data_IF_673334101202
#
_entry.id   IF_673334101202
#
_cell.length_a   1.000
_cell.length_b   1.000
_cell.length_c   1.000
_cell.angle_alpha   90.00
_cell.angle_beta   90.00
_cell.angle_gamma   90.00
#
_symmetry.space_group_name_H-M   'P 1'
#
loop_
_entity.id
_entity.type
_entity.pdbx_description
1 polymer ?
#
# COMPACT_ATOMS: atom_id res chain seq x y z
N UNK A 1 40.85 -15.68 -37.26
CA UNK A 1 40.26 -16.55 -36.67
C UNK A 1 40.50 -16.45 -35.07
N UNK A 2 39.81 -15.61 -34.16
CA UNK A 2 39.46 -15.16 -32.45
C UNK A 2 38.55 -14.84 -32.42
N UNK A 3 37.16 -15.17 -32.47
CA UNK A 3 36.36 -14.58 -31.73
C UNK A 3 36.02 -14.36 -30.44
N UNK A 4 35.92 -13.13 -29.75
CA UNK A 4 35.71 -12.62 -28.65
C UNK A 4 34.82 -12.66 -27.77
N UNK A 5 34.26 -13.97 -27.45
CA UNK A 5 32.80 -14.03 -26.62
C UNK A 5 32.89 -12.90 -25.61
N UNK A 6 31.47 -11.80 -26.05
CA UNK A 6 30.97 -11.12 -24.92
C UNK A 6 30.26 -11.73 -23.75
N UNK A 7 31.06 -12.15 -22.71
CA UNK A 7 30.63 -12.08 -21.07
C UNK A 7 29.74 -11.25 -21.30
N UNK A 8 28.32 -12.18 -21.23
CA UNK A 8 27.04 -11.69 -20.67
C UNK A 8 27.39 -11.46 -19.17
N UNK A 9 27.74 -9.99 -18.47
CA UNK A 9 27.79 -9.36 -17.03
C UNK A 9 26.31 -9.93 -16.58
N UNK A 10 26.58 -10.86 -16.03
CA UNK A 10 25.10 -11.15 -15.11
C UNK A 10 24.17 -10.38 -14.72
N UNK A 11 23.23 -9.67 -15.00
CA UNK A 11 22.14 -8.83 -13.83
C UNK A 11 22.10 -9.99 -12.71
N UNK A 12 22.30 -9.43 -11.55
CA UNK A 12 22.64 -9.62 -10.18
C UNK A 12 20.65 -9.18 -9.97
N UNK A 13 20.45 -10.35 -9.53
CA UNK A 13 18.72 -9.54 -9.82
C UNK A 13 19.21 -9.45 -7.95
N UNK A 14 19.28 -7.82 -7.80
CA UNK A 14 19.16 -7.55 -6.57
C UNK A 14 17.82 -8.02 -6.32
N UNK A 15 17.29 -8.77 -5.21
CA UNK A 15 15.69 -9.34 -4.72
C UNK A 15 15.61 -7.68 -4.02
N UNK A 16 14.55 -7.12 -4.59
CA UNK A 16 13.61 -5.89 -4.44
C UNK A 16 13.15 -6.18 -2.52
N UNK A 17 14.10 -5.81 -1.98
CA UNK A 17 14.06 -5.59 -0.73
C UNK A 17 13.42 -4.64 -0.11
N UNK A 18 12.01 -4.76 -0.02
CA UNK A 18 10.86 -3.83 0.23
C UNK A 18 11.43 -3.13 1.53
N UNK A 19 11.87 -1.79 1.53
CA UNK A 19 11.87 -0.78 2.39
C UNK A 19 10.70 -0.77 3.27
N UNK A 20 11.01 -1.48 4.46
CA UNK A 20 10.29 -1.47 5.92
C UNK A 20 10.14 -0.11 6.32
N UNK A 21 10.87 1.12 6.21
CA UNK A 21 11.30 2.18 6.43
C UNK A 21 10.52 2.90 5.92
N UNK A 22 10.03 2.68 4.23
CA UNK A 22 9.04 3.25 3.43
C UNK A 22 7.89 3.13 3.61
N UNK A 23 7.22 2.31 4.10
CA UNK A 23 6.05 1.37 4.82
C UNK A 23 5.42 2.38 5.63
N UNK A 24 6.69 2.00 6.51
CA UNK A 24 6.06 3.32 8.08
C UNK A 24 6.15 5.01 7.58
N UNK A 25 6.95 5.62 6.80
CA UNK A 25 6.75 6.28 6.84
C UNK A 25 5.75 7.16 6.06
N UNK A 26 4.55 6.03 5.24
CA UNK A 26 3.74 6.04 4.57
C UNK A 26 2.48 5.93 5.48
N UNK A 27 2.64 5.15 6.64
CA UNK A 27 1.79 4.77 7.50
C UNK A 27 1.12 6.24 8.03
N UNK A 28 2.84 6.35 8.78
CA UNK A 28 2.75 7.84 9.63
C UNK A 28 1.95 8.93 8.74
N UNK A 29 2.67 9.39 7.57
CA UNK A 29 1.52 9.94 6.83
C UNK A 29 0.22 10.27 6.51
N UNK A 30 -0.47 8.63 6.09
CA UNK A 30 -1.72 8.90 5.81
C UNK A 30 -2.30 8.14 7.40
N UNK A 31 -2.18 8.40 8.25
CA UNK A 31 -2.45 7.48 9.87
C UNK A 31 -4.36 8.25 9.65
N UNK A 32 -4.60 9.41 9.45
CA UNK A 32 -5.94 9.86 9.17
C UNK A 32 -7.04 8.75 8.01
N UNK A 33 -6.47 7.98 7.57
CA UNK A 33 -7.01 6.78 6.72
C UNK A 33 -7.63 5.62 7.68
N UNK A 34 -6.10 5.12 8.04
CA UNK A 34 -6.38 4.42 9.20
C UNK A 34 -7.21 4.57 9.97
N UNK A 35 -6.90 5.47 10.90
CA UNK A 35 -8.79 5.98 11.95
C UNK A 35 -10.11 6.13 11.32
N UNK A 36 -10.09 7.04 10.28
CA UNK A 36 -11.39 6.44 9.32
C UNK A 36 -11.97 5.45 9.07
N UNK A 37 -11.10 3.87 8.53
CA UNK A 37 -11.33 2.88 7.92
C UNK A 37 -11.98 2.23 9.80
N UNK A 38 -10.71 2.30 11.01
CA UNK A 38 -11.03 1.65 12.01
C UNK A 38 -12.19 2.29 12.15
N UNK A 39 -12.84 3.48 12.08
CA UNK A 39 -14.21 4.11 13.02
C UNK A 39 -15.43 3.26 12.10
N UNK A 40 -14.95 3.53 10.90
CA UNK A 40 -16.47 2.89 9.85
C UNK A 40 -16.54 1.66 10.39
N UNK A 41 -15.51 0.36 10.26
CA UNK A 41 -15.44 -0.73 10.31
C UNK A 41 -16.00 -1.25 11.98
N UNK A 42 -15.53 -0.52 13.04
CA UNK A 42 -16.14 -0.54 14.36
C UNK A 42 -17.55 0.11 14.64
N UNK A 43 -18.14 0.95 13.70
CA UNK A 43 -19.47 1.53 13.79
C UNK A 43 -20.73 0.30 12.72
N UNK A 44 -19.85 -0.02 11.64
CA UNK A 44 -20.59 -1.23 11.17
C UNK A 44 -20.30 -2.51 12.10
N UNK A 45 -19.70 -2.99 12.76
CA UNK A 45 -19.59 -4.12 13.15
C UNK A 45 -20.41 -3.86 14.52
N UNK A 46 -20.04 -2.56 15.36
CA UNK A 46 -21.06 -2.38 16.35
C UNK A 46 -22.52 -2.56 15.96
N UNK A 47 -22.93 -1.66 14.89
CA UNK A 47 -24.63 -1.92 14.31
C UNK A 47 -25.05 -3.35 14.24
N UNK A 48 -23.94 -4.15 13.81
CA UNK A 48 -24.07 -5.89 13.36
C UNK A 48 -24.44 -6.13 14.70
N UNK A 49 -23.66 -6.05 15.02
CA UNK A 49 -23.96 -6.72 16.80
C UNK A 49 -25.09 -6.47 17.68
N UNK A 50 -25.67 -4.98 17.46
CA UNK A 50 -27.24 -4.71 17.92
C UNK A 50 -28.24 -4.94 17.59
N UNK A 51 -28.60 -5.06 15.97
CA UNK A 51 -29.77 -5.36 15.43
C UNK A 51 -29.44 -6.67 14.73
N UNK A 52 -28.51 -7.05 14.25
CA UNK A 52 -28.44 -8.27 13.93
C UNK A 52 -28.37 -9.76 14.54
N UNK A 53 -27.70 -9.62 15.92
CA UNK A 53 -27.30 -10.89 16.79
C UNK A 53 -28.51 -10.78 18.18
N UNK A 54 -29.21 -11.67 17.61
CA UNK A 54 -29.53 -12.34 18.53
C UNK A 54 -29.69 -12.22 19.75
N UNK A 55 -30.44 -12.23 20.91
CA UNK A 55 -30.10 -12.26 22.65
C UNK A 55 -30.16 -13.88 22.28
N UNK A 56 -28.62 -14.29 23.57
CA UNK A 56 -29.28 -15.55 23.49
C UNK A 56 -28.66 -15.82 25.24
N UNK A 57 -29.81 -16.58 25.82
CA UNK A 57 -29.55 -16.60 27.50
C UNK A 57 -29.32 -17.98 27.47
N UNK A 58 -28.23 -18.37 28.54
CA UNK A 58 -27.81 -19.78 28.80
C UNK A 58 -28.53 -20.13 30.22
N UNK A 59 -29.43 -20.86 30.59
CA UNK A 59 -29.80 -21.83 31.95
C UNK A 59 -28.81 -22.66 32.40
N UNK A 60 -28.63 -23.04 33.66
CA UNK A 60 -27.76 -24.23 34.16
C UNK A 60 -28.93 -24.85 35.20
N UNK A 61 -28.80 -26.13 34.94
CA UNK A 61 -29.38 -27.39 35.88
C UNK A 61 -28.43 -27.81 36.15
N UNK A 62 -28.44 -29.10 37.46
CA UNK A 62 -27.67 -29.53 38.24
C UNK A 62 -28.14 -30.94 38.28
N UNK A 63 -27.06 -32.04 38.49
CA UNK A 63 -27.42 -33.38 39.10
C UNK A 63 -26.23 -34.06 39.72
N UNK A 64 -26.21 -34.85 40.73
CA UNK A 64 -25.63 -35.22 41.64
C UNK A 64 -25.36 -37.10 41.25
N UNK A 65 -24.47 -37.67 40.54
CA UNK A 65 -24.43 -38.84 39.91
C UNK A 65 -24.55 -40.14 40.71
N UNK A 66 -24.28 -40.09 42.10
CA UNK A 66 -24.14 -40.48 43.43
C UNK A 66 -24.97 -40.61 44.51
N UNK A 67 -25.64 -41.64 44.66
CA UNK A 67 -26.57 -41.71 45.50
C UNK A 67 -26.09 -41.02 47.17
N UNK A 68 -26.71 -40.14 47.73
CA UNK A 68 -26.56 -39.54 48.93
C UNK A 68 -26.01 -40.70 50.48
N UNK A 69 -27.14 -41.75 50.24
CA UNK A 69 -27.28 -42.92 50.98
C UNK A 69 -25.90 -43.63 51.16
N UNK A 70 -24.93 -43.77 50.70
CA UNK A 70 -24.18 -44.40 50.51
C UNK A 70 -22.64 -44.13 51.28
N UNK A 71 -22.00 -44.57 51.89
CA UNK A 71 -20.66 -44.42 52.52
C UNK A 71 -19.55 -44.48 51.63
N UNK A 72 -19.05 -42.88 51.16
CA UNK A 72 -17.87 -42.90 50.04
C UNK A 72 -16.94 -43.14 50.33
N UNK A 73 -16.36 -44.20 49.32
CA UNK A 73 -14.80 -44.91 49.28
C UNK A 73 -14.63 -43.98 48.30
N UNK A 74 -13.31 -43.91 48.66
CA UNK A 74 -12.19 -43.08 47.50
C UNK A 74 -11.94 -43.71 46.36
N UNK A 75 -12.46 -45.05 45.69
CA UNK A 75 -12.58 -45.61 44.58
C UNK A 75 -14.36 -45.10 44.05
N UNK A 76 -14.98 -44.71 44.70
CA UNK A 76 -16.15 -43.90 43.76
C UNK A 76 -15.98 -42.70 43.43
N UNK A 77 -15.13 -42.08 44.26
CA UNK A 77 -14.61 -40.65 43.32
C UNK A 77 -13.77 -40.77 42.02
N UNK A 78 -12.87 -41.98 42.24
CA UNK A 78 -12.19 -41.76 40.88
C UNK A 78 -13.06 -42.39 39.81
N UNK A 79 -14.36 -43.25 39.95
CA UNK A 79 -15.43 -44.12 39.07
C UNK A 79 -15.97 -43.10 38.24
N UNK A 80 -16.70 -42.00 39.33
CA UNK A 80 -17.37 -40.87 39.36
C UNK A 80 -16.93 -40.20 37.97
N UNK A 81 -15.51 -39.72 38.05
CA UNK A 81 -15.19 -39.37 37.09
C UNK A 81 -14.74 -39.53 36.05
N UNK A 82 -14.69 -41.34 36.10
CA UNK A 82 -14.52 -41.88 34.61
C UNK A 82 -15.95 -42.17 33.97
N UNK A 83 -17.13 -42.23 34.91
CA UNK A 83 -18.49 -42.24 34.45
C UNK A 83 -19.08 -41.21 33.56
N UNK A 84 -18.53 -40.01 33.95
CA UNK A 84 -18.86 -38.62 32.73
C UNK A 84 -18.67 -38.63 31.70
N UNK A 85 -17.99 -39.22 30.55
CA UNK A 85 -18.59 -38.97 29.38
C UNK A 85 -19.50 -39.81 28.95
N UNK A 86 -19.70 -40.88 30.15
CA UNK A 86 -21.00 -41.84 29.46
C UNK A 86 -22.49 -41.28 29.51
N UNK A 87 -22.54 -40.45 31.03
CA UNK A 87 -23.73 -39.43 31.28
C UNK A 87 -23.81 -38.49 30.75
N UNK A 88 -22.87 -37.75 29.95
CA UNK A 88 -22.42 -36.52 29.12
C UNK A 88 -23.22 -37.51 27.69
N UNK A 89 -22.66 -38.47 27.31
CA UNK A 89 -22.82 -39.36 26.03
C UNK A 89 -24.51 -39.20 26.04
N UNK A 90 -25.27 -39.86 27.32
CA UNK A 90 -26.67 -40.02 27.75
C UNK A 90 -27.45 -39.27 27.50
N UNK A 91 -27.07 -37.85 28.30
CA UNK A 91 -27.81 -36.88 28.05
C UNK A 91 -28.15 -35.96 26.74
N UNK A 92 -27.31 -36.23 25.90
CA UNK A 92 -27.27 -35.45 24.72
C UNK A 92 -27.45 -36.61 23.77
N UNK A 93 -28.24 -38.31 24.05
CA UNK A 93 -28.25 -39.04 22.95
C UNK A 93 -29.72 -38.57 22.40
N UNK A 94 -29.86 -39.54 21.17
CA UNK A 94 -31.21 -39.55 20.85
C UNK A 94 -32.41 -39.49 21.28
N UNK A 95 -32.42 -40.65 22.58
CA UNK A 95 -33.22 -40.59 22.96
C UNK A 95 -33.46 -39.60 24.20
N UNK A 96 -32.95 -39.06 24.77
CA UNK A 96 -33.15 -38.14 25.49
C UNK A 96 -33.69 -36.84 25.56
N UNK A 97 -33.03 -36.13 24.03
CA UNK A 97 -33.16 -35.38 23.32
C UNK A 97 -34.98 -35.61 22.43
N UNK A 98 -34.81 -36.19 22.28
CA UNK A 98 -36.05 -36.41 21.28
C UNK A 98 -37.35 -36.58 22.31
N UNK A 99 -37.49 -37.13 23.49
CA UNK A 99 -38.09 -37.20 24.53
C UNK A 99 -38.43 -35.74 24.97
N UNK A 100 -37.00 -34.70 25.25
CA UNK A 100 -37.70 -33.54 25.60
C UNK A 100 -38.35 -32.50 24.26
N UNK A 101 -38.13 -32.87 22.96
CA UNK A 101 -38.72 -32.54 21.70
C UNK A 101 -40.17 -32.73 22.17
N UNK A 102 -40.08 -34.06 22.18
CA UNK A 102 -41.62 -34.73 22.34
C UNK A 102 -42.62 -33.84 23.28
N UNK A 103 -41.99 -33.90 24.70
CA UNK A 103 -42.74 -33.44 26.11
C UNK A 103 -42.92 -31.51 25.49
N UNK A 104 -42.10 -31.36 25.05
CA UNK A 104 -42.03 -29.69 25.24
C UNK A 104 -42.53 -28.87 23.85
N UNK A 105 -42.56 -29.95 23.05
CA UNK A 105 -43.67 -29.71 21.59
C UNK A 105 -42.54 -28.58 21.04
N UNK A 106 -41.09 -29.08 20.97
CA UNK A 106 -40.24 -27.71 20.40
C UNK A 106 -40.24 -28.07 18.96
N UNK A 107 -40.49 -26.79 18.21
CA UNK A 107 -40.47 -26.96 16.67
C UNK A 107 -38.66 -26.89 16.56
N UNK A 108 -37.55 -27.60 16.70
CA UNK A 108 -36.52 -28.10 17.17
C UNK A 108 -36.26 -29.27 16.27
N UNK A 109 -35.13 -29.99 15.77
CA UNK A 109 -34.79 -30.88 15.27
C UNK A 109 -33.92 -31.37 16.29
N UNK A 110 -33.60 -32.70 16.83
CA UNK A 110 -32.11 -33.35 17.15
C UNK A 110 -31.12 -32.44 17.21
N UNK A 111 -30.65 -32.21 16.25
CA UNK A 111 -29.37 -31.82 15.49
C UNK A 111 -29.10 -30.36 16.24
N UNK A 112 -30.57 -29.64 16.19
CA UNK A 112 -30.47 -27.93 17.05
C UNK A 112 -30.40 -28.34 18.31
N UNK A 113 -31.38 -29.28 18.95
CA UNK A 113 -30.83 -28.83 20.07
C UNK A 113 -30.02 -29.91 20.95
N UNK A 114 -29.39 -30.41 20.09
CA UNK A 114 -27.98 -30.86 20.34
C UNK A 114 -27.04 -29.97 20.48
N UNK A 115 -27.18 -28.61 19.39
CA UNK A 115 -25.72 -27.84 19.46
C UNK A 115 -26.23 -26.76 20.76
N UNK A 116 -27.28 -26.81 21.03
CA UNK A 116 -27.99 -25.69 22.07
C UNK A 116 -27.23 -26.10 23.30
N UNK A 117 -27.34 -27.43 23.36
CA UNK A 117 -27.01 -28.24 25.03
C UNK A 117 -25.75 -28.73 25.00
N UNK A 118 -24.97 -28.39 26.62
CA UNK A 118 -23.58 -28.42 26.60
C UNK A 118 -23.51 -29.02 27.99
N UNK A 119 -22.94 -29.93 28.19
CA UNK A 119 -23.04 -31.14 29.77
C UNK A 119 -21.30 -30.62 30.14
N UNK A 120 -21.40 -30.39 31.37
CA UNK A 120 -19.99 -29.81 31.82
C UNK A 120 -19.85 -30.49 33.34
N UNK A 121 -18.85 -31.30 33.91
CA UNK A 121 -18.30 -31.28 34.90
C UNK A 121 -17.17 -30.59 35.65
N UNK A 122 -17.20 -29.68 36.40
CA UNK A 122 -16.49 -29.23 36.72
C UNK A 122 -15.72 -29.81 38.00
N UNK A 123 -14.15 -29.62 37.57
CA UNK A 123 -13.36 -30.23 38.70
C UNK A 123 -13.39 -31.50 38.71
N UNK A 124 -13.96 -32.36 37.54
CA UNK A 124 -13.92 -34.28 38.02
C UNK A 124 -14.70 -34.29 39.30
N UNK A 125 -15.95 -33.56 39.26
CA UNK A 125 -16.56 -33.85 40.66
C UNK A 125 -17.79 -35.14 40.32
N UNK A 126 -18.88 -35.00 41.26
CA UNK A 126 -19.83 -36.12 40.81
C UNK A 126 -20.64 -35.00 40.53
N UNK A 127 -20.76 -33.83 40.14
CA UNK A 127 -21.91 -33.00 39.83
C UNK A 127 -21.78 -32.67 38.13
N UNK A 128 -22.88 -33.28 37.49
CA UNK A 128 -22.96 -32.50 36.12
C UNK A 128 -23.99 -31.54 35.94
N UNK A 129 -23.61 -30.53 35.38
CA UNK A 129 -23.88 -29.34 35.07
C UNK A 129 -24.15 -29.43 33.73
N UNK A 130 -25.96 -29.06 33.25
CA UNK A 130 -26.43 -29.18 31.70
C UNK A 130 -26.46 -27.45 31.60
N UNK A 131 -26.03 -27.32 30.54
CA UNK A 131 -26.17 -25.66 29.92
C UNK A 131 -26.94 -26.07 29.09
N UNK A 132 -28.39 -24.85 28.79
CA UNK A 132 -28.93 -24.78 27.36
C UNK A 132 -29.07 -23.27 27.26
N UNK A 133 -28.99 -23.21 25.77
CA UNK A 133 -28.64 -21.73 25.44
C UNK A 133 -29.84 -21.51 24.35
N UNK A 134 -30.76 -20.64 24.73
CA UNK A 134 -31.81 -20.00 24.13
C UNK A 134 -32.59 -18.75 23.56
N UNK A 135 -33.29 -18.48 22.23
CA UNK A 135 -33.34 -17.13 22.23
C UNK A 135 -34.29 -16.05 23.76
N UNK A 136 -34.65 -17.44 24.96
CA UNK A 136 -35.51 -16.28 25.91
C UNK A 136 -34.94 -17.33 27.24
N UNK A 137 -34.97 -16.21 28.34
CA UNK A 137 -34.81 -17.17 29.36
C UNK A 137 -35.49 -18.45 29.96
N UNK A 138 -37.28 -17.86 29.48
CA UNK A 138 -38.18 -19.04 29.53
C UNK A 138 -37.90 -20.59 29.06
N UNK A 139 -37.51 -20.06 27.50
CA UNK A 139 -37.38 -21.57 26.95
C UNK A 139 -36.00 -22.36 27.42
N UNK A 140 -35.05 -21.39 28.08
CA UNK A 140 -33.30 -22.23 28.24
C UNK A 140 -33.61 -22.91 29.36
N UNK A 141 -34.71 -22.18 30.34
CA UNK A 141 -34.94 -23.18 31.83
C UNK A 141 -36.02 -24.30 31.70
N UNK A 142 -37.15 -24.18 30.46
CA UNK A 142 -37.92 -25.31 30.52
C UNK A 142 -37.09 -26.17 29.59
N UNK A 143 -36.21 -26.26 28.71
CA UNK A 143 -35.39 -26.87 28.02
C UNK A 143 -34.40 -27.65 29.15
N UNK A 144 -33.78 -26.79 29.85
CA UNK A 144 -33.14 -27.53 30.62
C UNK A 144 -33.59 -28.11 31.67
N UNK A 145 -34.05 -27.81 32.25
CA UNK A 145 -34.93 -28.76 33.41
C UNK A 145 -36.30 -29.59 32.85
N UNK A 146 -36.72 -29.55 31.28
CA UNK A 146 -36.85 -31.24 30.96
C UNK A 146 -35.79 -32.12 30.55
N UNK A 147 -34.65 -31.62 30.17
CA UNK A 147 -33.49 -32.48 29.92
C UNK A 147 -33.23 -32.93 31.10
N UNK A 148 -32.81 -32.52 32.46
CA UNK A 148 -32.85 -33.10 33.46
C UNK A 148 -33.27 -33.84 33.82
N UNK A 149 -35.08 -33.72 34.12
CA UNK A 149 -35.66 -34.73 34.45
C UNK A 149 -36.41 -36.43 33.37
N UNK A 150 -35.72 -36.24 31.82
CA UNK A 150 -35.88 -37.12 31.37
C UNK A 150 -34.52 -37.92 31.53
N UNK A 151 -33.62 -37.23 32.11
CA UNK A 151 -32.23 -37.67 31.82
C UNK A 151 -31.96 -38.36 33.32
N UNK A 152 -32.66 -38.18 34.27
CA UNK A 152 -32.86 -38.42 35.44
C UNK A 152 -33.64 -40.13 35.65
N UNK A 153 -34.36 -40.36 34.63
CA UNK A 153 -35.48 -41.26 34.43
C UNK A 153 -34.38 -42.21 33.49
N UNK A 154 -34.35 -41.54 32.47
CA UNK A 154 -33.32 -42.46 31.34
C UNK A 154 -32.21 -43.11 31.69
N UNK A 155 -31.09 -42.62 32.68
CA UNK A 155 -29.79 -42.72 33.34
C UNK A 155 -30.05 -44.24 33.87
N UNK A 156 -30.99 -44.29 34.29
CA UNK A 156 -30.53 -45.75 35.62
C UNK A 156 -30.88 -46.98 34.70
N UNK A 157 -32.19 -47.01 33.02
CA UNK A 157 -32.46 -47.83 32.12
C UNK A 157 -31.26 -47.82 31.08
N UNK A 158 -30.32 -46.99 30.79
CA UNK A 158 -28.74 -47.50 29.96
C UNK A 158 -28.20 -47.96 30.86
N UNK A 159 -27.95 -47.28 32.11
CA UNK A 159 -26.17 -47.52 32.99
C UNK A 159 -26.51 -48.80 33.74
N UNK A 160 -28.11 -49.74 34.06
CA UNK A 160 -28.01 -49.76 35.12
C UNK A 160 -27.79 -49.83 36.66
N UNK A 161 -27.82 -48.19 36.43
CA UNK A 161 -27.28 -47.73 37.92
C UNK A 161 -28.29 -47.32 39.09
N UNK A 162 -27.91 -46.50 39.66
CA UNK A 162 -28.49 -45.79 40.87
C UNK A 162 -29.05 -44.54 40.36
N UNK A 163 -30.43 -44.47 40.63
CA UNK A 163 -31.30 -42.67 39.95
C UNK A 163 -30.16 -41.70 40.18
N UNK A 164 -29.82 -40.58 39.65
CA UNK A 164 -29.19 -39.42 40.11
C UNK A 164 -30.20 -38.93 40.89
N UNK A 165 -29.47 -37.78 41.41
CA UNK A 165 -29.75 -37.17 42.54
C UNK A 165 -30.17 -35.61 41.99
N UNK A 166 -31.31 -34.86 41.20
CA UNK A 166 -31.32 -33.25 41.32
C UNK A 166 -30.87 -32.30 42.09
N UNK A 167 -29.70 -31.87 42.16
CA UNK A 167 -29.03 -30.88 42.91
C UNK A 167 -29.84 -29.47 42.98
N UNK A 168 -30.07 -28.75 41.92
CA UNK A 168 -30.50 -27.40 40.90
C UNK A 168 -30.68 -28.01 39.84
N UNK A 169 -32.47 -26.99 40.13
CA UNK A 169 -33.30 -27.18 39.12
C UNK A 169 -32.63 -25.58 38.40
N UNK A 170 -32.92 -25.21 36.86
CA UNK A 170 -32.81 -24.58 36.17
C UNK A 170 -34.11 -23.35 36.81
N UNK A 171 -33.62 -21.95 37.05
CA UNK A 171 -34.61 -21.05 37.97
C UNK A 171 -34.21 -19.77 36.56
N UNK A 172 -35.29 -18.99 36.03
CA UNK A 172 -35.27 -17.55 35.70
C UNK A 172 -34.33 -16.54 36.79
N UNK A 173 -33.88 -16.32 37.58
CA UNK A 173 -33.00 -15.42 38.26
C UNK A 173 -31.87 -16.05 37.93
N UNK A 174 -31.05 -17.25 37.65
CA UNK A 174 -29.85 -17.66 37.33
C UNK A 174 -29.59 -17.65 36.05
N UNK A 175 -30.58 -17.54 34.60
CA UNK A 175 -30.27 -17.12 33.49
C UNK A 175 -29.44 -16.30 32.86
N UNK A 176 -27.89 -16.41 32.61
CA UNK A 176 -26.94 -15.46 31.95
C UNK A 176 -27.64 -14.79 30.88
N UNK A 177 -27.37 -13.69 29.93
CA UNK A 177 -27.25 -13.25 28.52
C UNK A 177 -25.55 -13.42 28.28
N UNK A 178 -25.38 -14.61 27.25
CA UNK A 178 -24.49 -14.88 27.09
C UNK A 178 -24.16 -14.14 25.76
N UNK A 179 -24.81 -13.52 25.24
CA UNK A 179 -24.85 -12.40 24.75
C UNK A 179 -23.26 -11.77 24.37
N UNK A 180 -22.13 -12.05 23.39
CA UNK A 180 -21.53 -10.83 23.60
C UNK A 180 -21.57 -9.51 23.26
N UNK A 181 -20.91 -8.82 24.46
CA UNK A 181 -21.39 -7.26 24.23
C UNK A 181 -21.19 -6.39 23.07
N UNK A 182 -21.85 -5.79 22.74
CA UNK A 182 -21.81 -4.55 21.07
C UNK A 182 -20.45 -4.18 21.75
N UNK A 183 -20.30 -3.57 22.33
CA UNK A 183 -18.60 -3.14 22.22
C UNK A 183 -17.33 -4.24 21.78
N UNK A 184 -17.62 -5.18 21.85
CA UNK A 184 -16.88 -6.29 21.80
C UNK A 184 -16.70 -6.53 19.80
N UNK A 185 -17.63 -6.62 19.92
CA UNK A 185 -18.15 -6.47 18.16
C UNK A 185 -17.56 -5.19 17.30
N UNK A 186 -17.58 -3.82 18.12
CA UNK A 186 -17.14 -2.84 17.96
C UNK A 186 -15.49 -2.96 17.90
N UNK A 187 -14.89 -3.54 19.19
CA UNK A 187 -13.39 -3.45 19.18
C UNK A 187 -12.95 -4.22 17.84
N UNK A 188 -13.59 -5.62 17.92
CA UNK A 188 -13.09 -6.43 16.50
C UNK A 188 -13.29 -5.71 15.25
N UNK A 189 -14.36 -5.37 14.90
CA UNK A 189 -14.21 -3.82 14.07
C UNK A 189 -13.29 -3.46 13.60
N UNK A 190 -13.01 -2.37 15.09
CA UNK A 190 -11.84 -1.85 14.62
C UNK A 190 -10.44 -2.12 14.44
N UNK A 191 -9.97 -2.89 15.37
CA UNK A 191 -9.26 -3.98 14.58
C UNK A 191 -8.87 -4.51 13.22
N UNK A 192 -10.00 -4.80 12.71
CA UNK A 192 -10.01 -5.63 11.59
C UNK A 192 -10.13 -4.20 10.01
N UNK A 193 -10.46 -3.35 11.07
CA UNK A 193 -10.27 -1.83 9.92
C UNK A 193 -9.03 -1.67 10.12
N UNK A 194 -8.09 -1.27 10.92
CA UNK A 194 -6.93 -1.44 11.09
C UNK A 194 -6.10 -2.00 10.39
N UNK A 195 -6.00 -3.49 9.97
CA UNK A 195 -5.48 -4.14 9.07
C UNK A 195 -5.77 -3.84 8.13
N UNK A 196 -6.82 -4.05 7.50
CA UNK A 196 -7.10 -3.44 6.25
C UNK A 196 -6.55 -2.11 5.60
N UNK A 197 -6.60 -1.20 6.71
CA UNK A 197 -6.21 0.07 6.36
C UNK A 197 -4.51 -0.25 5.76
N UNK A 198 -3.80 -0.65 7.10
CA UNK A 198 -2.57 -1.19 6.76
C UNK A 198 -2.06 -1.92 5.30
N UNK A 199 -2.89 -2.69 5.33
CA UNK A 199 -2.45 -3.90 4.07
C UNK A 199 -2.51 -2.90 2.93
N UNK A 200 -3.88 -1.80 2.63
CA UNK A 200 -4.11 -0.90 1.64
C UNK A 200 -2.89 -0.22 1.34
N UNK A 201 -2.52 0.63 2.76
CA UNK A 201 -1.51 1.48 2.16
C UNK A 201 -0.02 0.16 1.85
N UNK A 202 0.66 -0.51 2.27
CA UNK A 202 1.23 -1.49 2.16
C UNK A 202 1.23 -1.76 0.59
N UNK A 203 0.68 -2.17 0.28
CA UNK A 203 0.01 -2.62 -1.27
C UNK A 203 0.52 -0.85 -2.23
N UNK A 204 -0.10 -0.31 -1.73
CA UNK A 204 0.03 1.16 -2.39
C UNK A 204 1.30 1.60 -2.53
N UNK A 205 1.98 1.14 -1.39
CA UNK A 205 3.40 1.57 -1.79
C UNK A 205 4.57 0.81 -2.44
N UNK A 206 4.28 -0.51 -2.51
CA UNK A 206 5.12 -1.74 -3.02
C UNK A 206 4.29 -1.34 -4.58
N UNK A 207 3.73 -1.25 -4.74
CA UNK A 207 2.84 -1.05 -6.58
C UNK A 207 3.30 0.23 -7.21
N UNK A 208 3.88 1.24 -6.24
CA UNK A 208 4.24 2.31 -6.47
C UNK A 208 5.68 2.70 -7.23
N UNK A 209 5.62 2.82 -8.05
CA UNK A 209 6.88 2.37 -9.50
C UNK A 209 7.39 4.23 -9.39
N UNK A 210 7.48 5.31 -8.59
CA UNK A 210 7.40 6.81 -8.96
C UNK A 210 8.79 6.73 -8.28
N UNK A 211 9.85 7.55 -9.19
CA UNK A 211 10.88 7.70 -8.93
C UNK A 211 10.82 8.93 -8.04
N UNK A 212 11.62 8.50 -6.31
CA UNK A 212 11.58 9.47 -5.45
C UNK A 212 12.75 9.64 -4.63
N UNK A 213 14.11 9.19 -5.36
CA UNK A 213 15.18 9.30 -4.78
C UNK A 213 16.35 9.52 -5.99
N UNK A 214 17.49 9.61 -5.85
CA UNK A 214 18.58 9.64 -6.63
C UNK A 214 18.96 8.43 -6.87
N UNK A 215 18.99 7.23 -5.71
CA UNK A 215 19.06 5.78 -5.86
C UNK A 215 18.10 5.19 -6.54
N UNK A 216 16.88 5.39 -6.97
CA UNK A 216 15.93 4.88 -7.17
C UNK A 216 16.73 5.13 -8.84
N UNK A 217 17.09 6.66 -9.46
CA UNK A 217 17.29 6.75 -10.47
C UNK A 217 18.63 5.66 -10.82
N UNK A 218 19.14 5.36 -10.04
CA UNK A 218 20.64 4.97 -10.26
C UNK A 218 20.37 3.34 -10.55
N UNK A 219 19.38 2.93 -9.43
CA UNK A 219 19.24 1.60 -9.67
C UNK A 219 18.39 1.09 -10.65
N UNK A 220 18.05 2.21 -11.31
CA UNK A 220 16.65 1.89 -12.66
C UNK A 220 17.31 2.30 -13.46
N UNK A 221 18.44 2.74 -13.75
CA UNK A 221 18.95 3.21 -15.14
C UNK A 221 20.47 2.99 -15.72
N UNK A 222 20.96 2.66 -13.79
CA UNK A 222 22.45 2.05 -14.20
C UNK A 222 23.40 4.03 -14.15
N UNK A 223 22.34 5.05 -14.08
CA UNK A 223 23.39 6.21 -14.54
C UNK A 223 23.52 7.46 -12.89
N UNK A 224 24.37 7.87 -13.23
CA UNK A 224 24.71 9.13 -11.85
C UNK A 224 23.84 9.95 -12.47
N UNK A 225 23.34 10.44 -10.86
CA UNK A 225 22.42 11.57 -11.10
C UNK A 225 23.10 12.99 -10.75
N UNK A 226 23.38 13.65 -11.65
CA UNK A 226 24.55 15.08 -11.96
C UNK A 226 23.83 16.10 -10.89
N UNK A 227 22.60 16.15 -10.41
CA UNK A 227 21.55 17.75 -9.87
C UNK A 227 20.55 16.81 -9.88
N UNK A 228 19.79 17.81 -8.67
CA UNK A 228 18.20 17.72 -8.52
C UNK A 228 17.87 19.03 -8.62
N UNK A 229 16.99 19.31 -9.56
CA UNK A 229 16.44 20.65 -9.73
C UNK A 229 15.24 20.66 -9.00
N UNK A 230 14.74 21.16 -8.10
CA UNK A 230 13.56 21.72 -7.14
C UNK A 230 12.58 22.45 -8.13
N UNK A 231 11.11 21.71 -7.81
CA UNK A 231 10.01 22.36 -8.39
C UNK A 231 9.89 23.63 -7.89
N UNK A 232 9.65 24.57 -8.51
CA UNK A 232 9.36 25.67 -8.12
C UNK A 232 7.70 26.45 -8.51
N UNK A 233 7.02 25.91 -7.45
CA UNK A 233 5.59 26.71 -7.92
C UNK A 233 6.09 28.35 -8.77
N UNK A 234 6.36 28.76 -9.33
CA UNK A 234 6.35 29.87 -10.43
C UNK A 234 5.08 29.63 -11.01
N UNK A 235 4.17 30.67 -11.40
CA UNK A 235 2.78 31.24 -12.06
C UNK A 235 3.54 30.87 -13.26
N UNK A 236 2.45 30.14 -14.17
CA UNK A 236 2.57 29.89 -15.60
C UNK A 236 3.46 30.81 -16.17
N UNK A 237 5.24 31.08 -16.35
CA UNK A 237 5.44 31.68 -16.94
C UNK A 237 5.66 31.68 -18.84
N UNK A 238 5.08 32.41 -19.64
CA UNK A 238 5.35 32.54 -21.22
C UNK A 238 6.47 32.83 -21.25
N UNK A 239 7.38 33.44 -20.71
CA UNK A 239 8.86 33.85 -21.04
C UNK A 239 10.17 32.71 -19.81
N UNK A 240 11.19 32.68 -20.13
CA UNK A 240 12.00 32.19 -19.63
C UNK A 240 12.14 33.34 -18.79
N UNK A 241 12.52 32.24 -16.90
CA UNK A 241 12.72 33.36 -16.00
C UNK A 241 14.34 33.57 -16.35
N UNK A 242 14.63 34.99 -16.22
CA UNK A 242 16.37 35.25 -16.03
C UNK A 242 16.84 34.97 -14.72
N UNK A 243 17.90 34.48 -14.79
CA UNK A 243 18.94 33.87 -13.89
C UNK A 243 18.71 34.60 -12.42
N UNK A 244 18.53 36.08 -12.20
CA UNK A 244 18.66 36.93 -11.15
C UNK A 244 16.96 36.68 -10.94
N UNK A 245 16.13 36.25 -11.79
CA UNK A 245 14.22 36.52 -11.05
C UNK A 245 14.35 34.90 -10.52
N UNK A 246 15.74 34.18 -10.53
CA UNK A 246 15.41 32.26 -9.82
C UNK A 246 15.65 32.35 -8.45
N UNK A 247 14.62 31.58 -7.25
CA UNK A 247 14.53 30.90 -6.52
C UNK A 247 16.17 30.55 -6.13
N UNK A 248 16.35 31.12 -4.82
CA UNK A 248 17.95 30.60 -4.75
C UNK A 248 18.04 29.18 -4.39
N UNK A 249 17.18 28.21 -4.34
CA UNK A 249 17.19 26.99 -4.11
C UNK A 249 17.37 26.34 -5.93
N UNK A 250 17.00 26.92 -6.62
CA UNK A 250 16.97 26.79 -8.36
C UNK A 250 18.47 26.98 -8.69
N UNK A 251 18.95 28.31 -8.31
CA UNK A 251 19.86 28.57 -8.71
C UNK A 251 20.94 27.34 -8.24
N UNK A 252 21.11 27.49 -6.87
CA UNK A 252 22.12 26.76 -6.50
C UNK A 252 22.32 25.18 -7.20
N UNK A 253 21.36 24.68 -7.18
CA UNK A 253 20.78 23.44 -8.75
C UNK A 253 21.74 23.66 -9.46
N UNK A 254 21.09 24.53 -10.28
CA UNK A 254 21.79 25.18 -11.24
C UNK A 254 23.63 25.04 -11.26
N UNK A 255 24.22 25.43 -10.05
CA UNK A 255 25.53 25.41 -9.92
C UNK A 255 26.13 24.55 -9.81
N UNK A 256 25.44 23.68 -8.54
CA UNK A 256 25.54 22.47 -8.44
C UNK A 256 25.45 20.95 -9.71
N UNK A 257 24.58 21.31 -10.55
CA UNK A 257 24.82 20.61 -11.87
C UNK A 257 25.93 21.17 -12.96
N UNK A 258 26.28 22.46 -12.86
CA UNK A 258 27.67 22.91 -13.74
C UNK A 258 28.65 22.63 -13.32
N UNK A 259 28.93 22.18 -11.62
CA UNK A 259 29.99 22.01 -11.21
C UNK A 259 30.11 20.42 -11.46
N UNK A 260 29.33 19.31 -11.11
CA UNK A 260 29.10 18.26 -11.28
C UNK A 260 29.78 18.03 -12.98
N UNK A 261 29.37 18.59 -14.10
CA UNK A 261 29.55 18.46 -15.50
C UNK A 261 30.81 18.94 -15.49
N UNK A 262 31.77 19.99 -14.78
CA UNK A 262 32.82 20.55 -14.90
C UNK A 262 33.81 19.82 -14.38
N UNK A 263 33.79 18.64 -13.18
CA UNK A 263 34.45 17.76 -12.90
C UNK A 263 33.99 16.18 -13.19
N UNK A 264 33.09 16.28 -14.40
CA UNK A 264 32.66 14.65 -14.46
C UNK A 264 34.03 14.44 -15.70
N UNK A 265 34.28 15.11 -16.77
CA UNK A 265 35.62 14.72 -17.47
C UNK A 265 35.72 16.33 -18.31
N UNK A 266 37.29 16.36 -18.23
CA UNK A 266 37.82 17.66 -18.94
C UNK A 266 37.52 17.33 -20.75
N UNK A 267 37.52 16.05 -21.08
CA UNK A 267 36.88 16.22 -22.70
C UNK A 267 35.66 16.23 -22.90
N UNK A 268 34.66 17.00 -22.03
CA UNK A 268 33.95 16.76 -22.45
C UNK A 268 33.17 18.12 -22.83
N UNK A 269 33.07 18.76 -24.30
CA UNK A 269 32.51 19.90 -25.17
C UNK A 269 31.45 19.81 -25.40
N UNK A 270 30.35 18.57 -25.70
CA UNK A 270 29.32 18.51 -26.36
C UNK A 270 28.34 17.94 -25.23
N UNK A 271 27.30 18.25 -24.89
CA UNK A 271 25.76 18.36 -24.40
C UNK A 271 24.84 17.88 -24.58
N UNK A 272 24.05 17.35 -24.79
CA UNK A 272 22.97 17.03 -25.17
C UNK A 272 21.88 17.07 -24.37
N UNK A 273 20.86 17.82 -24.20
CA UNK A 273 19.46 17.75 -23.30
C UNK A 273 18.23 17.29 -23.62
N UNK A 274 17.91 16.20 -23.31
CA UNK A 274 16.48 15.73 -23.47
C UNK A 274 15.90 15.21 -22.46
N UNK A 275 14.25 14.40 -22.87
CA UNK A 275 13.21 14.10 -21.66
C UNK A 275 12.53 13.17 -22.33
N UNK A 276 12.17 12.25 -21.66
CA UNK A 276 10.88 11.57 -22.33
C UNK A 276 9.55 11.94 -22.76
N UNK A 277 9.06 13.53 -21.93
CA UNK A 277 7.67 14.19 -22.43
C UNK A 277 7.91 15.20 -22.55
N UNK A 278 6.87 16.09 -23.29
CA UNK A 278 7.34 17.62 -23.52
C UNK A 278 6.92 18.18 -22.13
N UNK A 279 7.27 19.55 -21.90
CA UNK A 279 7.14 20.32 -20.58
C UNK A 279 7.97 19.96 -19.49
N UNK A 280 8.91 18.75 -19.64
CA UNK A 280 9.99 18.87 -18.75
C UNK A 280 11.22 19.56 -18.53
N UNK A 281 10.66 20.78 -18.79
CA UNK A 281 11.85 22.12 -18.31
C UNK A 281 13.41 21.37 -19.16
N UNK A 282 12.84 20.84 -20.03
CA UNK A 282 14.37 20.62 -21.30
C UNK A 282 15.08 22.27 -21.66
N UNK A 283 14.58 23.10 -22.09
CA UNK A 283 14.97 23.82 -22.55
C UNK A 283 15.69 25.03 -21.45
N UNK A 284 14.43 25.29 -19.86
CA UNK A 284 15.03 25.72 -18.98
C UNK A 284 16.48 24.97 -18.52
N UNK A 285 16.57 24.25 -18.17
CA UNK A 285 17.53 23.35 -18.16
C UNK A 285 19.05 23.92 -19.18
N UNK A 286 18.83 23.96 -20.39
CA UNK A 286 19.97 23.73 -21.14
C UNK A 286 20.04 25.34 -21.20
N UNK A 287 19.51 26.58 -20.95
CA UNK A 287 19.63 27.76 -21.34
C UNK A 287 20.51 28.34 -19.73
N UNK A 288 19.57 28.02 -18.97
CA UNK A 288 20.31 28.05 -17.55
C UNK A 288 22.34 27.92 -16.98
N UNK A 289 22.10 26.35 -17.71
CA UNK A 289 22.95 25.49 -18.00
C UNK A 289 24.24 26.64 -18.32
N UNK A 290 23.82 26.66 -19.92
CA UNK A 290 24.42 27.65 -20.66
C UNK A 290 25.11 29.39 -20.07
N UNK A 291 24.07 29.61 -19.53
CA UNK A 291 24.54 30.92 -18.63
C UNK A 291 25.18 30.80 -17.46
N UNK A 292 25.09 29.36 -16.67
CA UNK A 292 25.84 28.92 -15.78
C UNK A 292 27.55 28.91 -16.22
N UNK A 293 27.45 28.23 -17.26
CA UNK A 293 29.12 28.12 -17.61
C UNK A 293 29.72 29.55 -18.30
N UNK A 294 28.52 30.14 -19.12
CA UNK A 294 29.20 31.72 -19.57
C UNK A 294 29.77 32.12 -18.04
N UNK A 295 29.06 32.49 -16.97
CA UNK A 295 29.28 33.24 -16.01
C UNK A 295 30.87 32.74 -15.07
N UNK A 296 31.65 31.70 -15.29
CA UNK A 296 32.37 31.00 -15.43
C UNK A 296 33.80 31.74 -16.66
N UNK A 297 33.56 31.67 -17.23
CA UNK A 297 34.47 32.42 -17.83
C UNK A 297 34.34 31.50 -19.19
N UNK A 298 33.30 30.57 -19.50
CA UNK A 298 33.49 29.76 -20.37
C UNK A 298 32.76 29.92 -21.43
N UNK A 299 33.45 29.95 -22.77
CA UNK A 299 32.49 30.22 -24.44
C UNK A 299 31.63 29.10 -24.80
N UNK A 300 30.48 29.65 -24.82
CA UNK A 300 28.97 28.11 -24.46
C UNK A 300 28.97 28.50 -26.09
N UNK A 301 28.18 27.89 -26.59
CA UNK A 301 27.15 27.73 -27.98
C UNK A 301 25.67 26.61 -27.50
N UNK A 302 24.39 27.76 -27.06
CA UNK A 302 22.76 26.94 -27.14
C UNK A 302 22.95 26.81 -28.34
N UNK A 303 22.44 25.46 -28.80
CA UNK A 303 21.68 25.33 -29.78
C UNK A 303 20.53 24.57 -29.48
N UNK A 304 19.34 25.18 -30.34
CA UNK A 304 18.29 24.68 -30.19
C UNK A 304 17.57 23.87 -31.72
N UNK A 305 17.77 22.70 -30.95
CA UNK A 305 16.72 21.53 -32.00
C UNK A 305 15.79 21.04 -32.12
N UNK A 306 15.05 21.86 -31.27
CA UNK A 306 13.49 21.39 -31.86
C UNK A 306 12.93 22.77 -32.54
N UNK A 307 13.29 22.22 -33.99
CA UNK A 307 12.57 22.66 -35.11
C UNK A 307 10.96 22.59 -35.73
N UNK A 308 10.67 21.81 -34.97
CA UNK A 308 9.01 21.45 -34.17
C UNK A 308 8.35 22.19 -33.66
N UNK A 309 8.66 22.43 -32.72
CA UNK A 309 7.75 22.94 -31.08
C UNK A 309 8.61 24.55 -30.45
N UNK A 310 9.79 24.55 -31.46
CA UNK A 310 10.92 25.52 -30.57
C UNK A 310 9.74 26.99 -30.02
N UNK A 311 10.35 26.86 -28.62
CA UNK A 311 9.80 28.33 -27.48
C UNK A 311 10.96 28.89 -27.07
N UNK A 312 11.99 28.39 -27.21
CA UNK A 312 13.63 29.24 -26.42
C UNK A 312 13.66 30.64 -27.09
N UNK A 313 13.60 30.86 -28.24
CA UNK A 313 13.34 32.13 -29.11
C UNK A 313 12.20 33.32 -28.36
N UNK A 314 10.69 32.66 -28.21
CA UNK A 314 9.83 33.50 -27.75
C UNK A 314 9.75 33.80 -26.34
N UNK A 315 10.44 32.96 -25.74
CA UNK A 315 10.25 32.58 -24.25
C UNK A 315 11.78 33.37 -23.44
N UNK A 316 12.95 33.54 -24.46
CA UNK A 316 14.35 34.84 -24.32
C UNK A 316 13.29 36.25 -24.58
N UNK A 317 12.41 36.32 -25.38
CA UNK A 317 11.80 38.11 -25.81
C UNK A 317 12.77 37.89 -26.72
N UNK A 318 13.46 37.26 -27.37
CA UNK A 318 13.80 37.87 -28.56
C UNK A 318 12.96 38.03 -30.31
N UNK A 319 12.72 38.93 -30.42
CA UNK A 319 11.98 39.36 -31.59
C UNK A 319 12.83 39.72 -33.13
N UNK A 320 12.93 39.03 -33.82
CA UNK A 320 13.53 40.25 -35.42
C UNK A 320 14.65 38.33 -35.62
N UNK A 321 14.41 37.43 -35.29
CA UNK A 321 15.44 36.17 -35.15
C UNK A 321 14.65 35.70 -36.62
N UNK A 322 15.47 35.79 -37.94
CA UNK A 322 14.91 35.23 -39.07
C UNK A 322 15.17 33.70 -39.37
N UNK A 323 16.83 33.77 -39.64
CA UNK A 323 17.40 32.62 -39.78
C UNK A 323 18.17 31.82 -38.76
N UNK A 324 18.27 30.61 -38.76
CA UNK A 324 18.36 29.56 -37.35
C UNK A 324 18.97 28.38 -38.22
N UNK A 325 19.40 27.45 -37.51
CA UNK A 325 19.49 25.79 -37.57
C UNK A 325 18.78 25.23 -38.96
N UNK A 326 17.85 25.61 -39.24
CA UNK A 326 17.01 25.15 -40.46
C UNK A 326 17.19 25.95 -41.50
N UNK A 327 17.54 26.69 -41.92
CA UNK A 327 18.28 27.64 -42.89
C UNK A 327 19.63 27.05 -43.07
N UNK A 328 20.48 26.82 -41.93
CA UNK A 328 21.90 26.74 -42.18
C UNK A 328 22.40 25.23 -42.48
N UNK A 329 20.75 24.19 -42.19
CA UNK A 329 21.35 22.73 -42.44
C UNK A 329 20.43 22.86 -43.93
N UNK A 330 19.32 23.67 -44.44
CA UNK A 330 19.33 23.84 -45.74
C UNK A 330 19.95 24.27 -46.52
N UNK A 331 21.43 24.55 -45.86
CA UNK A 331 22.05 25.40 -47.02
C UNK A 331 22.05 26.69 -47.53
N UNK A 332 20.62 27.33 -46.80
CA UNK A 332 20.14 28.97 -47.08
C UNK A 332 20.70 29.89 -46.76
N UNK A 333 22.08 29.13 -45.33
CA UNK A 333 22.48 30.35 -44.67
C UNK A 333 23.94 30.14 -44.17
N UNK A 334 24.97 30.63 -43.87
CA UNK A 334 26.11 30.31 -43.02
C UNK A 334 26.05 30.37 -41.87
N UNK A 335 27.08 29.77 -41.12
CA UNK A 335 26.79 29.51 -39.54
C UNK A 335 26.78 30.84 -39.24
N UNK A 336 27.85 32.32 -39.57
CA UNK A 336 28.28 33.42 -38.87
C UNK A 336 26.92 34.03 -38.86
N UNK A 337 25.95 33.90 -40.14
CA UNK A 337 24.72 34.73 -39.92
C UNK A 337 23.27 33.89 -39.13
N UNK A 338 24.15 32.81 -38.22
CA UNK A 338 22.48 32.11 -37.75
C UNK A 338 22.87 31.76 -36.01
N UNK A 339 24.30 32.52 -36.04
CA UNK A 339 24.45 32.64 -34.24
C UNK A 339 24.75 33.64 -33.79
N UNK A 340 23.71 33.68 -32.79
CA UNK A 340 23.39 35.41 -32.40
C UNK A 340 24.23 35.46 -31.03
N UNK A 341 24.65 36.60 -30.90
CA UNK A 341 24.93 37.42 -29.74
C UNK A 341 23.40 37.96 -29.17
N UNK A 342 23.55 37.28 -27.50
CA UNK A 342 22.15 37.48 -26.98
C UNK A 342 22.57 38.24 -25.81
N UNK A 343 23.74 39.58 -25.94
CA UNK A 343 24.11 40.47 -24.64
C UNK A 343 24.30 39.62 -23.53
N UNK A 344 24.67 38.22 -23.34
CA UNK A 344 25.25 37.64 -22.28
C UNK A 344 26.78 37.28 -22.45
N UNK A 345 27.12 37.68 -21.35
CA UNK A 345 29.41 37.68 -22.24
C UNK A 345 29.65 35.93 -21.77
N UNK A 346 30.14 35.36 -23.38
CA UNK A 346 30.80 34.44 -23.53
C UNK A 346 29.66 33.37 -23.82
N UNK A 347 28.53 33.72 -23.77
CA UNK A 347 27.38 32.72 -24.67
C UNK A 347 26.45 33.49 -25.96
N UNK A 348 26.35 32.69 -26.56
CA UNK A 348 25.88 32.41 -28.32
C UNK A 348 24.83 31.37 -28.34
N UNK A 349 23.41 31.95 -28.96
CA UNK A 349 22.72 30.75 -29.41
C UNK A 349 22.37 30.88 -30.84
N UNK A 350 22.16 29.48 -31.04
CA UNK A 350 22.01 28.84 -32.46
C UNK A 350 20.61 28.86 -32.50
N UNK A 351 19.28 29.41 -32.72
CA UNK A 351 18.26 29.43 -32.70
C UNK A 351 17.64 28.05 -33.59
N UNK A 352 16.64 27.71 -33.13
CA UNK A 352 15.93 26.12 -34.93
C UNK A 352 15.34 27.25 -35.90
N UNK A 353 15.24 28.51 -35.97
CA UNK A 353 14.84 28.92 -37.45
C UNK A 353 13.48 28.60 -37.82
N UNK A 354 13.22 28.62 -38.87
CA UNK A 354 11.89 28.20 -39.25
C UNK A 354 11.18 26.82 -38.93
N UNK A 355 10.32 26.52 -38.50
CA UNK A 355 9.43 25.64 -38.03
C UNK A 355 9.56 24.37 -39.88
N UNK A 356 9.98 23.42 -39.52
CA UNK A 356 9.87 22.64 -40.59
C UNK A 356 9.14 21.06 -40.12
N UNK A 357 8.45 20.88 -41.21
CA UNK A 357 7.96 19.48 -41.17
C UNK A 357 8.70 18.08 -41.01
N UNK A 358 10.04 18.03 -41.91
CA UNK A 358 10.91 17.29 -41.99
C UNK A 358 12.28 17.18 -40.88
N UNK A 359 12.15 17.94 -39.86
CA UNK A 359 13.45 18.48 -39.11
C UNK A 359 13.85 17.03 -38.58
N UNK A 360 13.37 15.71 -38.40
CA UNK A 360 14.40 14.89 -38.35
C UNK A 360 15.05 14.10 -39.37
N UNK A 361 14.86 14.73 -41.07
CA UNK A 361 15.31 14.40 -41.99
C UNK A 361 16.72 15.33 -42.35
N UNK A 362 16.91 16.77 -41.70
CA UNK A 362 17.53 17.69 -41.50
C UNK A 362 18.74 17.50 -40.42
N UNK A 363 18.03 17.22 -39.50
CA UNK A 363 19.06 16.41 -38.11
C UNK A 363 19.76 15.16 -38.48
N UNK A 364 20.06 14.82 -39.92
CA UNK A 364 21.02 13.89 -39.67
C UNK A 364 21.98 13.84 -39.00
N UNK A 365 23.29 12.88 -38.45
CA UNK A 365 24.15 12.97 -38.06
C UNK A 365 25.62 13.34 -38.77
N UNK A 366 25.24 13.43 -40.16
CA UNK A 366 26.28 14.09 -41.20
C UNK A 366 26.35 15.32 -40.74
N UNK A 367 25.15 16.26 -40.78
CA UNK A 367 24.72 17.19 -40.52
C UNK A 367 25.38 18.10 -39.14
N UNK A 368 25.13 17.50 -37.88
CA UNK A 368 25.28 17.33 -36.87
C UNK A 368 27.15 17.55 -36.59
N UNK A 369 27.54 16.03 -37.06
CA UNK A 369 28.92 15.84 -37.00
C UNK A 369 29.59 17.44 -37.56
N UNK A 370 29.33 17.80 -38.72
CA UNK A 370 29.71 19.12 -39.92
C UNK A 370 29.74 19.97 -38.72
N UNK A 371 28.41 20.70 -38.33
CA UNK A 371 28.21 21.85 -37.42
C UNK A 371 29.19 21.29 -35.82
N UNK A 372 29.32 20.42 -35.36
CA UNK A 372 30.39 20.26 -33.95
C UNK A 372 31.44 20.37 -34.45
N UNK A 373 32.04 19.88 -35.57
CA UNK A 373 33.54 20.46 -36.00
C UNK A 373 33.72 22.05 -36.12
N UNK A 374 32.91 22.71 -36.96
CA UNK A 374 33.08 23.72 -37.53
C UNK A 374 32.88 24.49 -36.38
N UNK A 375 32.42 24.58 -35.32
CA UNK A 375 32.27 25.57 -33.93
C UNK A 375 33.40 25.26 -32.79
N UNK A 376 34.05 23.55 -32.65
CA UNK A 376 34.11 23.14 -31.77
C UNK A 376 35.74 23.85 -30.93
N UNK A 377 35.89 24.41 -31.75
CA UNK A 377 37.77 25.11 -31.72
C UNK A 377 37.26 26.71 -30.92
N UNK A 378 36.06 27.54 -31.58
CA UNK A 378 35.62 28.54 -31.01
C UNK A 378 35.03 28.77 -29.78
N UNK A 379 34.32 27.78 -29.54
CA UNK A 379 33.05 27.07 -27.79
C UNK A 379 34.30 26.02 -27.17
N UNK A 380 34.17 26.15 -26.23
CA UNK A 380 34.58 25.68 -24.62
C UNK A 380 33.65 24.61 -24.86
N UNK A 381 32.03 25.07 -24.55
CA UNK A 381 30.77 24.11 -24.42
C UNK A 381 29.94 24.11 -25.42
N UNK A 382 29.41 23.20 -26.13
CA UNK A 382 27.98 23.48 -27.01
C UNK A 382 26.87 22.88 -26.51
N UNK A 383 25.60 23.18 -26.46
CA UNK A 383 24.37 22.34 -25.47
C UNK A 383 23.86 22.71 -26.23
N UNK A 384 23.15 21.41 -26.87
CA UNK A 384 21.72 21.12 -27.84
C UNK A 384 20.89 20.88 -26.86
N UNK A 385 19.63 21.85 -27.08
CA UNK A 385 18.35 21.37 -26.14
C UNK A 385 17.69 21.02 -27.45
N UNK A 386 17.05 19.60 -26.85
CA UNK A 386 16.59 18.57 -28.15
C UNK A 386 14.88 18.46 -27.90
N UNK A 387 14.03 18.48 -29.02
CA UNK A 387 12.96 17.92 -28.39
C UNK A 387 13.02 15.96 -27.65
N UNK A 388 11.19 15.99 -27.36
CA UNK A 388 11.31 14.84 -26.49
C UNK A 388 11.72 13.81 -27.03
N UNK A 389 12.29 12.80 -26.69
CA UNK A 389 12.58 11.04 -27.34
C UNK A 389 11.26 10.55 -27.93
#
# INVERSE_FOLDING_TARGET
MESKEITAMGASAEEDTIDLMEIFRALRKRWYWIVLLAIIFGAALGVYGKFIVKDAYQAEASMCIIDSNKEVSMSDVQLGSALTGDYEGIIKSRVVLNKVIENLKLDLTYKQLYNIVSVENPDSTRILKIYVTAGTVREAVNIANEILSVSVDEIPHVLGSSKPTILDKADDLFAENTRRSVLSYALIGILAGIVIACGIVAVSVITNTSIKSDEDIQKCTGLSVLGAIPDYKGKKQKKIMWPEDLPFNASEAIYQLRTGILYSSKDVKTIVVTSAFENQGKSFISFHLAYSLSQVGKRVLLVDTDMRKSVLQRRMGLEGVKLGLSEYLSGNAELGQVIYDVGIPNMHVLFSGKLVPNASALLSAKWLENLCAEVRDSYDYIIFDTPPI
#
